data_IF_525472421697
#
_entry.id   IF_525472421697
#
_cell.length_a   1.000
_cell.length_b   1.000
_cell.length_c   1.000
_cell.angle_alpha   90.00
_cell.angle_beta   90.00
_cell.angle_gamma   90.00
#
_symmetry.space_group_name_H-M   'P 1'
#
loop_
_entity.id
_entity.type
_entity.pdbx_description
1 polymer ?
#
# COMPACT_ATOMS: atom_id res chain seq x y z
N UNK A 1 54.78 -12.28 24.85
CA UNK A 1 54.05 -12.68 23.69
C UNK A 1 52.63 -12.69 24.05
N UNK A 2 52.41 -12.22 25.65
CA UNK A 2 50.69 -12.01 25.91
C UNK A 2 49.68 -11.19 25.66
N UNK A 3 50.70 -10.03 25.40
CA UNK A 3 49.58 -8.97 25.21
C UNK A 3 49.39 -9.13 23.45
N UNK A 4 49.41 -9.70 22.72
CA UNK A 4 49.43 -9.65 21.34
C UNK A 4 48.28 -10.50 21.27
N UNK A 5 47.98 -11.76 22.29
CA UNK A 5 47.22 -12.72 22.17
C UNK A 5 45.68 -11.79 22.03
N UNK A 6 46.47 -10.99 23.52
CA UNK A 6 44.31 -10.51 23.95
C UNK A 6 44.36 -9.65 23.05
N UNK A 7 45.31 -8.62 22.46
CA UNK A 7 44.23 -8.15 21.22
C UNK A 7 43.89 -8.65 19.60
N UNK A 8 44.45 -10.05 19.54
CA UNK A 8 43.93 -10.72 18.34
C UNK A 8 42.35 -11.33 18.75
N UNK A 9 42.55 -11.74 20.49
CA UNK A 9 40.88 -12.54 21.12
C UNK A 9 40.21 -11.17 20.77
N UNK A 10 40.68 -10.02 21.38
CA UNK A 10 39.34 -9.13 20.95
C UNK A 10 38.82 -8.54 19.65
N UNK A 11 40.04 -8.53 18.70
CA UNK A 11 39.71 -7.62 17.61
C UNK A 11 38.81 -9.15 16.42
N UNK A 12 38.84 -10.53 16.95
CA UNK A 12 38.13 -11.24 16.34
C UNK A 12 36.67 -11.60 17.53
N UNK A 13 37.07 -11.24 18.48
CA UNK A 13 35.51 -11.01 19.01
C UNK A 13 34.39 -9.52 18.73
N UNK A 14 35.64 -8.45 18.86
CA UNK A 14 34.32 -7.26 18.06
C UNK A 14 33.95 -7.54 16.71
N UNK A 15 35.02 -8.40 15.14
CA UNK A 15 34.24 -9.04 14.18
C UNK A 15 33.23 -10.31 14.14
N UNK A 16 33.37 -10.73 15.07
CA UNK A 16 32.27 -11.89 15.75
C UNK A 16 30.59 -10.95 16.06
N UNK A 17 30.73 -9.95 16.82
CA UNK A 17 29.47 -9.05 17.04
C UNK A 17 29.49 -8.22 16.15
N UNK A 18 29.98 -7.96 15.08
CA UNK A 18 29.51 -6.98 14.01
C UNK A 18 29.16 -7.78 12.99
N UNK A 19 29.53 -9.06 12.76
CA UNK A 19 28.80 -9.79 11.75
C UNK A 19 27.49 -10.37 12.61
N UNK A 20 27.08 -10.55 13.58
CA UNK A 20 26.38 -11.25 14.56
C UNK A 20 24.71 -10.07 14.01
N UNK A 21 25.50 -8.85 14.66
CA UNK A 21 24.96 -7.73 14.37
C UNK A 21 24.24 -7.37 13.23
N UNK A 22 25.22 -7.58 12.05
CA UNK A 22 24.68 -7.28 10.53
C UNK A 22 23.38 -8.54 9.94
N UNK A 23 23.96 -9.54 10.44
CA UNK A 23 23.10 -10.91 10.41
C UNK A 23 21.75 -10.51 10.89
N UNK A 24 21.24 -10.21 12.10
CA UNK A 24 20.17 -9.74 13.35
C UNK A 24 19.51 -8.78 11.79
N UNK A 25 20.34 -7.63 11.14
CA UNK A 25 19.38 -6.47 10.97
C UNK A 25 19.28 -7.02 9.38
N UNK A 26 20.04 -8.26 8.71
CA UNK A 26 19.16 -8.50 7.59
C UNK A 26 18.17 -9.10 7.93
N UNK A 27 17.91 -10.11 8.87
CA UNK A 27 16.68 -11.04 9.15
C UNK A 27 16.00 -9.92 9.35
N UNK A 28 15.97 -8.82 10.01
CA UNK A 28 14.85 -7.91 10.68
C UNK A 28 14.47 -7.25 9.30
N UNK A 29 15.04 -6.48 8.33
CA UNK A 29 14.61 -6.29 7.19
C UNK A 29 14.06 -6.83 6.54
N UNK A 30 13.97 -8.34 6.37
CA UNK A 30 13.42 -8.77 5.27
C UNK A 30 12.40 -9.09 5.70
N UNK A 31 11.90 -9.25 7.25
CA UNK A 31 10.16 -9.36 7.61
C UNK A 31 9.53 -8.30 7.49
N UNK A 32 9.93 -7.39 7.67
CA UNK A 32 9.27 -5.63 6.84
C UNK A 32 8.93 -6.21 5.48
N UNK A 33 9.81 -6.31 4.32
CA UNK A 33 9.61 -6.46 3.10
C UNK A 33 8.45 -7.82 2.48
N UNK A 34 8.37 -8.99 3.85
CA UNK A 34 7.14 -9.52 3.55
C UNK A 34 5.97 -9.64 3.59
N UNK A 35 5.71 -8.11 4.50
CA UNK A 35 4.32 -8.15 4.30
C UNK A 35 3.60 -7.49 2.75
N UNK A 36 3.02 -8.16 2.33
CA UNK A 36 2.74 -7.92 1.29
C UNK A 36 1.61 -6.37 0.40
N UNK A 37 1.45 -6.74 -1.09
CA UNK A 37 0.99 -5.47 -1.12
C UNK A 37 -0.13 -4.18 -0.06
N UNK A 38 0.51 -3.25 0.63
CA UNK A 38 -0.16 -2.76 1.88
C UNK A 38 -0.12 -1.03 1.17
N UNK A 39 -0.92 -0.26 2.12
CA UNK A 39 -1.06 0.52 1.01
C UNK A 39 -0.27 1.51 1.89
N UNK A 40 0.08 2.91 1.24
CA UNK A 40 1.11 3.66 1.20
C UNK A 40 0.80 4.21 2.65
N UNK A 41 1.53 4.83 3.45
CA UNK A 41 1.44 5.47 4.77
C UNK A 41 1.09 6.74 4.45
N UNK A 42 1.25 7.21 3.07
CA UNK A 42 0.33 8.80 3.61
C UNK A 42 -0.95 8.84 2.68
N UNK A 43 -1.58 7.47 2.87
CA UNK A 43 -3.25 7.00 3.13
C UNK A 43 -3.96 7.39 4.60
N UNK A 44 -2.63 7.41 5.14
CA UNK A 44 -2.82 7.47 7.24
C UNK A 44 -2.81 9.17 7.30
N UNK A 45 -2.43 10.05 6.76
CA UNK A 45 -2.13 11.72 6.72
C UNK A 45 -3.80 11.94 6.30
N UNK A 46 -4.06 13.12 7.71
CA UNK A 46 -5.46 14.12 7.14
C UNK A 46 -5.52 14.43 5.57
N UNK A 47 -6.26 14.23 4.85
CA UNK A 47 -6.94 15.10 3.41
C UNK A 47 -7.92 16.29 3.87
N UNK A 48 -7.43 17.32 3.01
CA UNK A 48 -8.44 17.91 2.54
C UNK A 48 -9.01 17.64 1.77
N UNK A 49 -11.11 17.65 1.90
CA UNK A 49 -11.42 17.66 0.41
C UNK A 49 -11.36 18.54 -0.45
N UNK A 50 -11.99 18.37 -1.84
CA UNK A 50 -12.19 18.80 -2.83
C UNK A 50 -13.32 20.19 -2.57
N UNK A 51 -13.63 21.36 -3.14
CA UNK A 51 -14.48 22.21 -2.91
C UNK A 51 -15.60 21.90 -3.68
N UNK A 52 -17.04 21.45 -3.44
CA UNK A 52 -17.81 20.86 -4.06
C UNK A 52 -18.06 21.34 -5.52
N UNK A 53 -17.62 22.69 -6.50
CA UNK A 53 -17.26 22.70 -7.40
C UNK A 53 -16.23 22.18 -8.58
N UNK A 54 -15.33 21.54 -7.39
CA UNK A 54 -14.16 20.58 -8.36
C UNK A 54 -14.15 18.95 -7.94
N UNK A 55 -15.76 18.67 -7.06
CA UNK A 55 -15.82 16.87 -7.27
C UNK A 55 -16.32 16.65 -8.33
N UNK A 56 -15.65 15.47 -8.89
CA UNK A 56 -16.64 14.54 -10.30
C UNK A 56 -18.04 14.21 -9.63
N UNK A 57 -18.60 13.90 -8.56
CA UNK A 57 -19.91 14.01 -8.09
C UNK A 57 -19.83 14.43 -6.77
N UNK A 58 -21.12 15.40 -6.56
CA UNK A 58 -21.66 15.98 -5.06
C UNK A 58 -22.37 14.89 -4.19
N UNK A 59 -22.93 14.46 -5.01
CA UNK A 59 -24.22 14.01 -4.50
C UNK A 59 -24.17 12.03 -4.82
N UNK A 60 -23.76 11.32 -4.93
CA UNK A 60 -23.42 9.72 -5.22
C UNK A 60 -23.79 9.28 -4.47
N UNK A 61 -24.49 8.05 -5.18
CA UNK A 61 -25.10 6.88 -4.64
C UNK A 61 -23.75 5.85 -4.60
N UNK A 62 -23.00 5.08 -3.17
CA UNK A 62 -22.09 4.40 -2.96
C UNK A 62 -22.40 3.41 -3.09
N UNK A 63 -22.10 2.37 -4.10
CA UNK A 63 -22.94 1.31 -3.57
C UNK A 63 -21.35 0.11 -2.86
N UNK A 64 -21.29 -0.79 -2.52
CA UNK A 64 -19.99 -1.51 -2.02
C UNK A 64 -20.41 -3.14 -2.97
N UNK A 65 -19.15 -3.45 -3.24
CA UNK A 65 -19.40 -4.85 -3.87
C UNK A 65 -17.71 -5.58 -3.26
N UNK A 66 -17.89 -6.93 -2.85
CA UNK A 66 -17.08 -7.49 -2.23
C UNK A 66 -16.27 -8.61 -3.62
N UNK A 67 -15.29 -8.89 -3.73
CA UNK A 67 -14.78 -9.63 -4.82
C UNK A 67 -13.37 -10.52 -3.92
N UNK A 68 -13.59 -11.90 -5.03
CA UNK A 68 -12.21 -12.40 -4.20
C UNK A 68 -11.38 -11.99 -5.55
N UNK A 69 -10.97 -12.00 -6.80
CA UNK A 69 -10.11 -11.71 -7.80
C UNK A 69 -9.90 -9.64 -8.22
N UNK A 70 -9.79 -9.00 -6.63
CA UNK A 70 -10.09 -7.47 -7.03
C UNK A 70 -8.52 -7.35 -8.16
N UNK A 71 -7.58 -7.67 -7.50
CA UNK A 71 -6.21 -6.83 -8.61
C UNK A 71 -6.76 -7.09 -9.95
N UNK A 72 -7.39 -8.27 -10.48
CA UNK A 72 -7.41 -8.85 -11.91
C UNK A 72 -8.46 -7.84 -12.15
N UNK A 73 -9.42 -7.76 -11.53
CA UNK A 73 -10.51 -6.94 -11.37
C UNK A 73 -10.89 -5.56 -11.43
N UNK A 74 -10.04 -4.77 -10.87
CA UNK A 74 -9.98 -3.55 -10.83
C UNK A 74 -8.35 -3.35 -11.49
N UNK A 75 -7.41 -3.72 -12.19
CA UNK A 75 -6.07 -3.74 -13.04
C UNK A 75 -7.33 -3.43 -14.48
N UNK A 76 -7.83 -4.51 -14.54
CA UNK A 76 -8.71 -4.54 -15.69
C UNK A 76 -9.37 -3.32 -16.34
N UNK A 77 -10.31 -2.70 -14.99
CA UNK A 77 -11.07 -1.67 -14.98
C UNK A 77 -10.21 -0.87 -15.48
N UNK A 78 -8.88 -0.46 -14.82
CA UNK A 78 -8.43 0.83 -14.44
C UNK A 78 -7.11 0.80 -16.00
N UNK A 79 -7.67 -0.26 -16.98
CA UNK A 79 -6.52 -0.59 -17.70
C UNK A 79 -4.94 -0.66 -17.40
N UNK A 80 -4.95 -1.27 -16.84
CA UNK A 80 -3.25 -1.30 -16.16
C UNK A 80 -2.58 -2.11 -17.19
N UNK A 81 -1.34 -2.31 -17.92
CA UNK A 81 -0.46 -2.94 -18.04
C UNK A 81 -0.51 -4.01 -17.11
N UNK A 82 0.07 -5.04 -18.09
CA UNK A 82 0.39 -6.46 -17.46
C UNK A 82 1.33 -6.46 -16.17
N UNK A 83 2.47 -5.36 -17.00
CA UNK A 83 3.67 -4.78 -15.53
C UNK A 83 3.59 -4.22 -14.53
N UNK A 84 2.36 -3.38 -15.16
CA UNK A 84 1.96 -2.11 -13.87
C UNK A 84 0.79 -3.26 -13.18
N UNK A 85 0.12 -3.89 -13.11
CA UNK A 85 -0.80 -4.84 -12.82
C UNK A 85 0.35 -5.86 -11.59
N UNK A 86 1.18 -6.09 -11.96
CA UNK A 86 1.95 -7.34 -11.47
C UNK A 86 2.96 -6.47 -10.25
N UNK A 87 3.35 -5.40 -10.69
CA UNK A 87 4.28 -4.16 -9.68
C UNK A 87 3.81 -3.86 -8.75
N UNK A 88 2.11 -2.84 -9.23
CA UNK A 88 1.92 -2.33 -8.47
C UNK A 88 -0.22 -3.22 -8.22
N UNK A 89 -0.63 -4.06 -7.44
CA UNK A 89 -1.30 -4.44 -7.89
C UNK A 89 -2.74 -3.84 -7.24
N UNK A 90 -3.91 -3.82 -7.25
CA UNK A 90 -5.09 -2.87 -6.69
C UNK A 90 -5.57 -3.36 -5.86
N UNK A 91 -5.67 -3.04 -4.82
CA UNK A 91 -6.13 -3.72 -3.61
C UNK A 91 -7.98 -3.54 -3.34
N UNK A 92 -7.91 -2.50 -4.09
CA UNK A 92 -9.41 -1.81 -4.28
C UNK A 92 -9.64 -1.40 -5.51
N UNK A 93 -10.49 -0.57 -6.03
CA UNK A 93 -10.99 0.12 -6.63
C UNK A 93 -12.40 0.86 -6.48
N UNK A 94 -12.93 2.39 -7.07
CA UNK A 94 -13.83 2.80 -7.24
C UNK A 94 -14.25 2.91 -8.54
N UNK A 95 -15.36 2.98 -9.21
CA UNK A 95 -16.06 2.93 -10.38
C UNK A 95 -16.93 3.63 -10.80
N UNK A 96 -16.98 5.02 -11.57
CA UNK A 96 -17.87 5.95 -11.38
C UNK A 96 -18.91 5.60 -12.71
N UNK A 97 -20.26 5.86 -12.80
CA UNK A 97 -21.16 6.09 -13.28
C UNK A 97 -21.87 7.23 -13.37
N UNK A 98 -21.62 8.43 -14.49
CA UNK A 98 -21.41 9.98 -13.47
C UNK A 98 -23.63 9.94 -14.38
N UNK A 99 -23.78 9.10 -15.33
CA UNK A 99 -25.14 9.43 -16.16
C UNK A 99 -26.08 8.94 -15.27
N UNK A 100 -25.88 7.84 -13.92
CA UNK A 100 -26.41 7.35 -12.98
C UNK A 100 -26.32 7.72 -11.65
N UNK A 101 -25.17 9.11 -11.60
CA UNK A 101 -25.07 9.37 -10.08
C UNK A 101 -24.68 8.31 -9.24
N UNK A 102 -23.86 7.48 -9.63
CA UNK A 102 -23.25 6.04 -8.94
C UNK A 102 -21.91 5.88 -9.01
N UNK A 103 -21.67 5.27 -7.81
CA UNK A 103 -19.74 4.64 -7.36
C UNK A 103 -20.12 3.34 -7.22
N UNK A 104 -19.14 2.52 -7.84
CA UNK A 104 -18.97 1.41 -7.06
C UNK A 104 -18.02 1.06 -6.64
N UNK A 105 -18.00 0.85 -5.36
CA UNK A 105 -16.44 0.72 -4.14
C UNK A 105 -15.95 -0.76 -4.74
N UNK A 106 -14.86 -1.38 -4.79
CA UNK A 106 -14.60 -3.09 -5.02
C UNK A 106 -13.53 -3.03 -4.48
N UNK A 107 -13.76 -4.35 -3.26
CA UNK A 107 -13.09 -4.46 -2.15
C UNK A 107 -12.57 -6.34 -2.05
N UNK A 108 -11.69 -6.68 -1.42
CA UNK A 108 -11.52 -7.88 -1.25
C UNK A 108 -12.24 -7.86 0.02
N UNK A 109 -12.56 -9.50 0.37
CA UNK A 109 -13.13 -10.00 1.79
C UNK A 109 -12.46 -9.23 3.16
N UNK A 110 -11.15 -9.01 2.96
CA UNK A 110 -10.77 -8.26 4.37
C UNK A 110 -10.05 -6.50 3.46
N UNK A 111 -11.14 -6.13 4.05
CA UNK A 111 -10.31 -4.52 3.79
C UNK A 111 -10.00 -3.89 4.85
N UNK A 112 -9.33 -2.34 5.03
CA UNK A 112 -9.16 -1.63 6.29
C UNK A 112 -10.10 -0.36 6.11
N UNK A 113 -10.43 0.41 6.90
CA UNK A 113 -11.36 1.04 7.23
C UNK A 113 -10.26 2.65 6.55
N UNK A 114 -9.03 2.56 6.22
CA UNK A 114 -8.03 3.52 4.97
C UNK A 114 -8.75 2.95 3.72
N UNK A 115 -8.30 1.77 3.24
CA UNK A 115 -8.57 1.40 1.78
C UNK A 115 -10.13 2.29 1.52
N UNK A 116 -11.27 1.31 2.05
CA UNK A 116 -12.03 1.47 2.14
C UNK A 116 -12.76 3.60 1.78
N UNK A 117 -11.56 4.27 2.73
CA UNK A 117 -11.98 5.63 2.99
C UNK A 117 -10.81 5.96 1.77
N UNK A 118 -10.16 5.73 1.47
CA UNK A 118 -9.23 5.71 0.18
C UNK A 118 -10.44 5.61 -1.68
N UNK A 119 -11.19 4.87 -1.46
CA UNK A 119 -11.99 4.61 -2.98
C UNK A 119 -13.25 5.25 -2.69
N UNK A 120 -13.73 5.42 -0.92
CA UNK A 120 -14.89 6.35 -1.12
C UNK A 120 -14.52 7.96 -1.79
N UNK A 121 -13.26 8.33 -0.92
CA UNK A 121 -12.58 10.00 -1.76
C UNK A 121 -12.19 9.46 -3.42
N UNK A 122 -12.43 8.16 -3.77
CA UNK A 122 -12.51 8.30 -5.51
C UNK A 122 -13.77 8.35 -6.03
N UNK A 123 -14.83 8.17 -5.09
CA UNK A 123 -16.40 8.44 -5.68
C UNK A 123 -16.25 10.01 -5.89
N UNK A 124 -15.94 10.35 -4.80
CA UNK A 124 -16.41 12.48 -4.93
C UNK A 124 -15.65 12.97 -5.96
N UNK A 125 -14.33 12.68 -5.36
CA UNK A 125 -12.96 13.54 -6.27
C UNK A 125 -12.58 13.11 -7.62
N UNK A 126 -12.73 11.64 -7.81
CA UNK A 126 -12.22 11.22 -8.89
C UNK A 126 -10.74 11.05 -8.64
N UNK A 127 -9.33 11.59 -9.89
CA UNK A 127 -8.33 11.41 -9.98
C UNK A 127 -7.19 11.69 -8.96
N UNK A 128 -7.38 11.93 -7.58
CA UNK A 128 -6.68 12.70 -6.33
C UNK A 128 -5.56 12.22 -6.36
N UNK A 129 -5.19 11.43 -6.58
CA UNK A 129 -3.20 11.30 -7.01
C UNK A 129 -2.48 12.17 -7.24
N UNK A 130 -2.33 13.24 -7.80
CA UNK A 130 -1.84 14.06 -8.86
C UNK A 130 -0.28 14.35 -8.57
#
# INVERSE_FOLDING_TARGET
MMISVKNVMASAFRRGLVLASTGVLMLLTGCASVQGPTLPVSELESFVPMPHHARVMNDVKVRWEVRENVAEFCGRAAKLSTTQAWMTPPLACAMWNVASKECVIITGKKVSHVELGHELRHCFEGNFHR
#
